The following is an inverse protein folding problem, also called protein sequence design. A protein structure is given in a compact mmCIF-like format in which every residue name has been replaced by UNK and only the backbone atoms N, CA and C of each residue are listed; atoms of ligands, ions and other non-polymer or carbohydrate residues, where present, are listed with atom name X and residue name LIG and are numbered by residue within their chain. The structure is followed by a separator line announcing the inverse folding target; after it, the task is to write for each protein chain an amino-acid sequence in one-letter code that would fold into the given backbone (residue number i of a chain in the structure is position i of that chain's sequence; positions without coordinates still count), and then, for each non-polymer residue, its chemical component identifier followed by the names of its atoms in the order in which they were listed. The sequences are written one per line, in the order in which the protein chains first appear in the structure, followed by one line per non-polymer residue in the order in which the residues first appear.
data_IF_748943694909
#
_entry.id   IF_748943694909
#
_cell.length_a   1.000
_cell.length_b   1.000
_cell.length_c   1.000
_cell.angle_alpha   90.00
_cell.angle_beta   90.00
_cell.angle_gamma   90.00
#
_symmetry.space_group_name_H-M   'P 1'
#
loop_
_entity.id
_entity.type
_entity.pdbx_description
1 polymer ?
#
# COMPACT_ATOMS: atom_id res chain seq x y z
N UNK A 1 21.37 7.97 15.73
CA UNK A 1 22.03 8.42 14.53
C UNK A 1 23.29 7.31 14.20
N UNK A 2 22.97 6.47 12.90
CA UNK A 2 22.89 5.10 12.54
C UNK A 2 24.81 5.52 11.22
N UNK A 3 25.26 4.44 11.38
CA UNK A 3 26.25 4.38 10.64
C UNK A 3 26.48 4.59 9.05
N UNK A 4 25.71 5.94 8.49
CA UNK A 4 25.36 6.13 7.24
C UNK A 4 25.97 7.40 6.32
N UNK A 5 26.84 7.63 7.31
CA UNK A 5 27.57 8.98 6.88
C UNK A 5 28.79 9.16 6.88
N UNK A 6 29.97 7.97 6.32
CA UNK A 6 31.02 8.26 6.63
C UNK A 6 31.47 7.11 5.24
N UNK A 7 30.80 7.23 4.27
CA UNK A 7 30.85 6.50 2.92
C UNK A 7 31.13 7.27 1.54
N UNK A 8 30.82 8.68 2.33
CA UNK A 8 31.14 9.87 0.91
C UNK A 8 31.89 10.57 0.82
N UNK A 9 32.86 10.92 1.72
CA UNK A 9 33.69 11.30 1.83
C UNK A 9 35.36 10.24 1.43
N UNK A 10 35.13 9.67 0.73
CA UNK A 10 36.78 8.79 0.20
C UNK A 10 36.70 8.64 -1.36
N UNK A 11 35.76 8.96 -2.11
CA UNK A 11 36.30 8.76 -3.95
C UNK A 11 36.91 10.30 -3.99
N UNK A 12 37.34 11.21 -3.67
CA UNK A 12 37.69 12.29 -4.05
C UNK A 12 39.05 12.83 -3.70
N UNK A 13 39.87 11.45 -3.29
CA UNK A 13 41.14 12.10 -3.37
C UNK A 13 42.51 10.59 -3.94
N UNK A 14 42.43 11.46 -5.42
CA UNK A 14 44.17 10.72 -5.77
C UNK A 14 43.80 10.37 -7.62
N UNK A 15 44.07 11.73 -8.10
CA UNK A 15 44.51 11.90 -9.72
C UNK A 15 45.38 12.90 -9.81
N UNK A 16 46.34 13.82 -9.01
CA UNK A 16 47.08 14.81 -9.50
C UNK A 16 48.48 14.20 -9.85
N UNK A 17 48.34 13.72 -11.40
CA UNK A 17 49.64 13.23 -12.05
C UNK A 17 50.49 14.66 -12.71
N UNK A 18 51.19 15.87 -12.04
CA UNK A 18 51.92 16.49 -12.89
C UNK A 18 53.04 15.58 -13.51
N UNK A 19 53.23 15.64 -14.54
CA UNK A 19 54.54 15.59 -15.68
C UNK A 19 54.83 16.94 -16.49
N UNK A 20 55.83 16.94 -16.46
CA UNK A 20 56.68 18.50 -16.66
C UNK A 20 56.84 17.54 -18.24
N UNK A 21 57.35 18.46 -19.42
CA UNK A 21 57.69 18.15 -20.97
C UNK A 21 58.32 17.59 -21.26
N UNK A 22 58.69 17.19 -22.57
CA UNK A 22 60.06 18.12 -23.23
C UNK A 22 59.46 18.71 -24.81
N UNK A 23 59.99 19.87 -24.55
CA UNK A 23 59.94 20.70 -25.96
C UNK A 23 60.89 19.64 -27.37
N UNK A 24 59.78 19.77 -28.21
CA UNK A 24 60.77 18.98 -29.14
C UNK A 24 60.55 20.34 -30.16
N UNK A 25 61.38 20.46 -30.65
CA UNK A 25 61.61 21.55 -31.84
C UNK A 25 62.07 20.68 -33.45
N UNK A 26 61.29 21.76 -34.44
CA UNK A 26 61.34 21.18 -35.97
C UNK A 26 60.91 20.61 -36.58
N UNK A 27 60.14 20.69 -37.34
CA UNK A 27 60.64 21.64 -38.88
C UNK A 27 59.57 22.06 -39.66
N UNK A 28 60.00 23.22 -40.57
CA UNK A 28 58.86 24.20 -41.30
C UNK A 28 58.36 22.75 -42.67
N UNK A 29 57.04 22.87 -43.09
CA UNK A 29 56.58 22.89 -44.31
C UNK A 29 55.40 24.02 -44.37
N UNK A 30 55.23 24.98 -44.92
CA UNK A 30 54.25 25.09 -45.75
C UNK A 30 52.98 24.61 -45.79
N UNK A 31 51.54 25.63 -45.61
CA UNK A 31 50.33 25.64 -45.73
C UNK A 31 49.36 24.94 -44.45
N UNK A 32 48.53 25.39 -44.09
CA UNK A 32 46.81 25.01 -44.57
C UNK A 32 46.39 26.31 -45.06
N UNK A 33 45.79 25.85 -46.27
CA UNK A 33 44.05 27.06 -46.59
C UNK A 33 43.31 26.50 -45.83
N UNK A 34 42.71 27.37 -44.85
CA UNK A 34 41.59 27.48 -44.38
C UNK A 34 40.85 25.75 -43.26
N UNK A 35 40.85 26.24 -41.90
CA UNK A 35 40.35 25.03 -41.11
C UNK A 35 38.75 25.30 -40.92
N UNK A 36 38.56 26.28 -41.21
CA UNK A 36 37.17 27.12 -40.81
C UNK A 36 36.29 26.24 -41.50
N UNK A 37 36.53 25.47 -42.99
CA UNK A 37 34.99 25.10 -43.23
C UNK A 37 34.65 23.40 -42.91
N UNK A 38 36.21 22.92 -42.55
CA UNK A 38 35.78 21.37 -41.65
C UNK A 38 34.88 21.62 -40.48
N UNK A 39 35.34 22.40 -39.87
CA UNK A 39 34.52 22.61 -38.27
C UNK A 39 33.11 22.86 -38.87
N UNK A 40 32.92 24.00 -39.30
CA UNK A 40 31.73 24.00 -39.91
C UNK A 40 30.98 23.03 -40.47
N UNK A 41 31.76 21.86 -41.18
CA UNK A 41 30.42 20.72 -41.30
C UNK A 41 30.19 20.02 -40.42
N UNK A 42 31.54 19.81 -39.55
CA UNK A 42 31.26 18.71 -38.43
C UNK A 42 30.10 19.35 -37.35
N UNK A 43 29.76 20.71 -37.21
CA UNK A 43 29.48 21.33 -36.51
C UNK A 43 27.46 21.20 -37.26
N UNK A 44 27.38 21.36 -38.55
CA UNK A 44 26.03 20.96 -39.54
C UNK A 44 25.85 19.94 -39.24
N UNK A 45 26.28 19.29 -38.83
CA UNK A 45 26.02 17.63 -39.24
C UNK A 45 25.42 17.29 -38.12
N UNK A 46 26.45 17.75 -36.34
CA UNK A 46 26.26 17.07 -35.47
C UNK A 46 24.61 17.89 -34.67
N UNK A 47 24.57 19.17 -35.14
CA UNK A 47 23.15 19.85 -35.01
C UNK A 47 21.90 19.29 -35.58
N UNK A 48 22.18 18.81 -37.10
CA UNK A 48 21.16 17.81 -37.86
C UNK A 48 20.62 17.07 -37.05
N UNK A 49 21.77 15.87 -36.56
CA UNK A 49 21.56 14.83 -35.57
C UNK A 49 20.69 14.82 -34.44
N UNK A 50 21.17 16.11 -33.47
CA UNK A 50 20.24 16.82 -32.94
C UNK A 50 18.82 16.95 -32.90
N UNK A 51 18.70 18.13 -34.32
CA UNK A 51 17.33 18.02 -34.71
C UNK A 51 16.47 17.01 -34.90
N UNK A 52 16.80 15.72 -35.28
CA UNK A 52 16.66 14.87 -35.46
C UNK A 52 16.06 13.74 -34.55
N UNK A 53 16.57 13.73 -33.45
CA UNK A 53 16.85 13.35 -32.29
C UNK A 53 15.53 14.38 -31.45
N UNK A 54 15.36 15.41 -31.42
CA UNK A 54 14.26 15.40 -30.72
C UNK A 54 12.96 16.14 -31.88
N UNK A 55 12.78 16.08 -33.03
CA UNK A 55 11.45 15.42 -33.91
C UNK A 55 11.42 13.90 -33.83
N UNK A 56 12.36 13.20 -33.20
CA UNK A 56 11.43 11.77 -32.84
C UNK A 56 11.24 11.85 -31.39
N UNK A 57 11.56 12.78 -30.32
CA UNK A 57 11.24 12.85 -28.86
C UNK A 57 9.78 13.36 -29.11
N UNK A 58 9.30 14.30 -29.92
CA UNK A 58 7.96 15.02 -30.41
C UNK A 58 7.49 13.88 -30.87
N UNK A 59 7.35 13.03 -31.87
CA UNK A 59 6.69 12.07 -31.75
C UNK A 59 6.25 11.27 -30.96
N UNK A 60 7.18 10.28 -30.26
CA UNK A 60 6.98 10.05 -28.92
C UNK A 60 6.07 10.82 -27.97
N UNK A 61 6.04 12.04 -27.98
CA UNK A 61 4.73 12.68 -27.04
C UNK A 61 3.93 12.66 -27.82
N UNK A 62 3.65 12.51 -29.29
CA UNK A 62 2.55 12.60 -29.64
C UNK A 62 1.43 11.57 -29.88
N UNK A 63 2.49 10.03 -29.44
CA UNK A 63 1.66 8.75 -29.05
C UNK A 63 1.00 8.58 -27.80
N UNK A 64 1.75 9.56 -27.01
CA UNK A 64 1.41 9.52 -25.45
C UNK A 64 0.34 10.62 -25.02
N UNK A 65 -0.01 11.73 -26.32
CA UNK A 65 -1.09 12.81 -26.13
C UNK A 65 -2.34 11.51 -26.60
N UNK A 66 -2.05 11.24 -27.57
CA UNK A 66 -3.16 9.92 -28.11
C UNK A 66 -3.64 9.27 -27.61
N UNK A 67 -2.55 8.55 -26.81
CA UNK A 67 -2.96 7.36 -25.72
C UNK A 67 -3.86 7.50 -24.35
N UNK A 68 -3.45 9.27 -23.98
CA UNK A 68 -4.71 9.76 -23.34
C UNK A 68 -5.88 10.61 -24.10
N UNK A 69 -6.11 10.60 -25.14
CA UNK A 69 -7.22 10.83 -25.44
C UNK A 69 -7.08 12.19 -25.69
N UNK A 70 -5.79 13.14 -25.93
CA UNK A 70 -5.21 14.39 -26.26
C UNK A 70 -4.83 14.31 -27.90
N UNK A 71 -4.83 15.66 -28.62
CA UNK A 71 -4.28 15.93 -30.23
C UNK A 71 -3.09 15.95 -30.02
N UNK A 72 -2.56 15.44 -31.15
CA UNK A 72 -1.06 15.26 -31.60
C UNK A 72 -0.81 16.90 -31.82
N UNK A 73 0.41 17.09 -31.96
CA UNK A 73 1.36 18.45 -32.37
C UNK A 73 1.94 18.17 -34.24
N UNK A 74 2.40 19.11 -34.46
CA UNK A 74 2.69 19.11 -35.72
C UNK A 74 3.65 19.84 -35.87
N UNK A 75 4.74 19.36 -36.08
CA UNK A 75 6.05 19.82 -36.55
C UNK A 75 6.18 20.42 -38.39
N UNK A 76 6.63 21.60 -38.21
CA UNK A 76 6.90 22.41 -39.61
C UNK A 76 8.38 22.33 -40.10
N UNK A 77 8.72 21.48 -41.30
CA UNK A 77 9.61 21.54 -42.12
C UNK A 77 9.96 22.61 -42.21
N UNK A 78 11.05 23.67 -42.30
CA UNK A 78 11.71 25.07 -42.34
C UNK A 78 12.87 24.79 -42.79
N UNK A 79 13.67 25.22 -44.48
CA UNK A 79 15.04 24.73 -44.69
C UNK A 79 15.42 25.83 -43.86
N UNK A 80 14.91 27.23 -44.29
CA UNK A 80 15.43 28.30 -43.87
C UNK A 80 16.15 28.92 -42.21
N UNK A 81 15.74 27.48 -41.45
CA UNK A 81 15.59 27.58 -39.76
C UNK A 81 15.82 26.51 -39.22
N UNK A 82 17.25 25.73 -39.52
CA UNK A 82 17.63 23.96 -39.47
C UNK A 82 17.94 24.22 -38.05
N UNK A 83 17.94 25.40 -37.30
CA UNK A 83 18.57 25.44 -35.99
C UNK A 83 17.32 25.19 -34.83
N UNK A 84 16.14 25.10 -35.52
CA UNK A 84 15.07 25.12 -34.71
C UNK A 84 13.92 24.42 -34.71
N UNK A 85 13.15 23.66 -34.21
CA UNK A 85 11.77 23.05 -33.67
C UNK A 85 10.75 24.03 -33.95
N UNK A 86 9.91 23.80 -34.81
CA UNK A 86 8.78 24.67 -34.94
C UNK A 86 7.45 24.09 -35.26
N UNK A 87 6.35 24.71 -34.58
CA UNK A 87 5.15 24.30 -34.49
C UNK A 87 4.71 25.37 -35.60
N UNK A 88 3.25 24.58 -36.11
CA UNK A 88 2.26 25.11 -36.65
C UNK A 88 1.60 25.84 -35.62
N UNK A 89 0.83 27.60 -35.92
CA UNK A 89 0.10 28.06 -34.78
C UNK A 89 -1.19 27.35 -34.39
N UNK A 90 -1.58 26.33 -35.17
CA UNK A 90 -2.98 25.51 -34.41
C UNK A 90 -1.75 24.23 -33.18
N UNK A 91 -0.86 23.87 -33.60
CA UNK A 91 0.07 23.12 -32.71
C UNK A 91 0.54 23.94 -31.38
N UNK A 92 1.08 24.86 -31.62
CA UNK A 92 0.92 25.54 -30.65
C UNK A 92 -0.04 26.12 -30.00
N UNK A 93 -1.77 26.63 -30.28
CA UNK A 93 -2.62 26.21 -29.71
C UNK A 93 -2.87 24.68 -28.98
N UNK A 94 -3.06 23.84 -29.56
CA UNK A 94 -3.31 22.83 -29.43
C UNK A 94 -2.65 22.58 -27.90
N UNK A 95 -1.45 22.49 -28.06
CA UNK A 95 -0.25 22.77 -27.27
C UNK A 95 -0.47 23.22 -25.53
N UNK A 96 -1.00 24.08 -26.12
CA UNK A 96 -1.57 25.26 -24.71
C UNK A 96 -3.05 24.76 -23.79
N UNK A 97 -3.70 24.19 -25.06
CA UNK A 97 -5.05 23.38 -24.24
C UNK A 97 -5.10 22.04 -23.85
N UNK A 98 -4.00 20.98 -24.51
CA UNK A 98 -2.87 20.12 -23.72
C UNK A 98 -2.84 20.09 -22.11
N UNK A 99 -1.70 21.06 -22.58
CA UNK A 99 -1.15 21.45 -20.98
C UNK A 99 -2.34 21.99 -19.81
N UNK A 100 -3.41 22.83 -20.68
CA UNK A 100 -4.20 23.22 -19.23
C UNK A 100 -5.26 22.21 -19.23
N UNK A 101 -5.28 21.40 -20.38
CA UNK A 101 -5.93 19.76 -19.64
C UNK A 101 -5.29 18.67 -18.85
N UNK A 102 -3.98 18.78 -19.01
CA UNK A 102 -2.78 17.86 -18.16
C UNK A 102 -3.14 18.31 -16.59
N UNK A 103 -2.96 20.11 -16.60
CA UNK A 103 -3.21 20.18 -15.09
C UNK A 103 -4.50 20.07 -14.48
N UNK A 104 -5.58 20.06 -15.30
CA UNK A 104 -6.66 20.13 -14.21
C UNK A 104 -6.78 18.83 -14.52
N UNK A 105 -7.22 17.76 -14.89
CA UNK A 105 -6.51 16.51 -14.37
C UNK A 105 -5.65 16.07 -13.58
N UNK A 106 -4.54 16.74 -13.25
CA UNK A 106 -3.26 16.19 -12.91
C UNK A 106 -4.51 16.61 -11.21
N UNK A 107 -4.88 17.78 -10.81
CA UNK A 107 -5.14 18.40 -9.48
C UNK A 107 -6.87 17.85 -9.39
N UNK A 108 -7.32 17.38 -10.40
CA UNK A 108 -8.70 15.99 -10.11
C UNK A 108 -8.08 15.21 -9.50
N UNK A 109 -7.11 14.71 -10.38
CA UNK A 109 -6.79 13.25 -9.67
C UNK A 109 -5.94 13.29 -8.18
N UNK A 110 -5.09 14.61 -7.74
CA UNK A 110 -4.51 14.52 -6.56
C UNK A 110 -5.79 15.15 -5.58
N UNK A 111 -7.25 15.60 -6.07
CA UNK A 111 -8.13 15.61 -5.19
C UNK A 111 -9.41 14.07 -4.44
N UNK A 112 -9.49 13.47 -6.00
CA UNK A 112 -9.56 11.96 -5.54
C UNK A 112 -8.87 11.09 -5.04
N UNK A 113 -7.61 11.22 -5.09
CA UNK A 113 -6.27 10.66 -4.12
C UNK A 113 -6.68 10.73 -2.53
N UNK A 114 -6.46 12.19 -2.12
CA UNK A 114 -6.86 12.79 -1.22
C UNK A 114 -8.12 12.28 -0.48
N UNK A 115 -9.70 12.15 -0.96
CA UNK A 115 -10.61 11.59 -0.81
C UNK A 115 -10.77 10.11 -0.65
N UNK A 116 -10.11 9.76 -1.61
CA UNK A 116 -9.78 8.32 -1.18
C UNK A 116 -8.91 7.63 0.23
N UNK A 117 -7.91 8.64 0.26
CA UNK A 117 -7.33 8.40 1.85
C UNK A 117 -7.92 8.70 2.83
N UNK A 118 -8.86 9.54 2.95
CA UNK A 118 -10.03 10.29 4.18
C UNK A 118 -10.83 9.11 4.01
N UNK A 119 -11.41 8.93 3.10
CA UNK A 119 -12.32 7.37 3.14
C UNK A 119 -11.83 5.87 3.34
N UNK A 120 -11.03 5.69 3.27
CA UNK A 120 -9.39 4.51 3.33
C UNK A 120 -9.46 4.84 5.22
N UNK A 121 -9.03 5.87 5.78
CA UNK A 121 -8.67 6.20 6.89
C UNK A 121 -10.13 5.81 8.11
N UNK A 122 -11.21 7.00 7.63
CA UNK A 122 -12.67 6.63 8.38
C UNK A 122 -12.95 4.96 8.18
N UNK A 123 -13.08 4.49 7.11
CA UNK A 123 -13.28 2.98 7.28
C UNK A 123 -12.15 1.90 7.83
N UNK A 124 -11.11 2.59 8.46
CA UNK A 124 -10.37 2.15 9.02
C UNK A 124 -10.73 2.16 10.46
N UNK A 125 -10.96 3.00 10.96
CA UNK A 125 -11.45 3.39 12.17
C UNK A 125 -12.64 3.21 12.52
N UNK A 126 -13.51 2.65 11.69
CA UNK A 126 -15.30 2.13 12.02
C UNK A 126 -14.67 0.91 11.81
N UNK A 127 -14.26 -0.18 11.25
CA UNK A 127 -13.38 -1.18 11.65
C UNK A 127 -13.35 -1.70 13.07
N UNK A 128 -11.90 -0.75 13.07
CA UNK A 128 -11.62 -1.27 14.78
C UNK A 128 -12.21 -0.66 16.15
N UNK A 129 -13.48 0.19 15.41
CA UNK A 129 -14.50 0.52 16.65
C UNK A 129 -15.15 -0.96 16.98
N UNK A 130 -15.82 -1.33 15.48
CA UNK A 130 -16.49 -2.70 15.29
C UNK A 130 -15.89 -3.89 15.82
N UNK A 131 -14.76 -4.06 15.77
CA UNK A 131 -14.09 -4.86 16.56
C UNK A 131 -13.81 -4.87 17.72
N UNK A 132 -14.20 -3.78 18.48
CA UNK A 132 -13.85 -3.43 19.96
C UNK A 132 -15.65 -3.63 19.95
N UNK A 133 -16.24 -3.64 19.39
CA UNK A 133 -17.71 -4.18 20.06
C UNK A 133 -17.75 -5.38 19.96
N UNK A 134 -17.39 -6.36 18.93
CA UNK A 134 -17.84 -7.73 18.73
C UNK A 134 -16.89 -8.25 19.82
N UNK A 135 -15.75 -8.08 20.00
CA UNK A 135 -15.03 -8.62 20.94
C UNK A 135 -15.58 -8.13 22.57
N UNK A 136 -16.18 -7.06 22.80
CA UNK A 136 -16.93 -6.73 24.21
C UNK A 136 -18.14 -7.61 24.03
N UNK A 137 -18.97 -8.30 22.87
CA UNK A 137 -19.82 -8.55 22.75
C UNK A 137 -19.94 -10.27 23.19
N UNK A 138 -18.69 -10.80 22.53
CA UNK A 138 -18.22 -11.64 22.36
C UNK A 138 -17.62 -12.33 24.05
N UNK A 139 -17.05 -11.28 24.95
CA UNK A 139 -16.86 -11.43 26.31
C UNK A 139 -18.13 -11.79 27.03
N UNK A 140 -18.61 -10.85 26.73
CA UNK A 140 -20.40 -10.75 27.48
C UNK A 140 -21.09 -12.31 27.16
N UNK A 141 -20.95 -12.82 26.06
CA UNK A 141 -21.77 -13.74 25.49
C UNK A 141 -21.11 -14.93 26.48
N UNK A 142 -19.62 -14.88 26.87
CA UNK A 142 -18.65 -16.73 27.42
C UNK A 142 -19.14 -15.83 28.52
N UNK A 143 -19.72 -14.50 29.18
CA UNK A 143 -19.60 -14.54 31.03
C UNK A 143 -21.05 -15.10 31.11
N UNK A 144 -22.06 -14.93 30.37
CA UNK A 144 -23.13 -15.49 30.41
C UNK A 144 -23.17 -17.01 30.56
N UNK A 145 -22.71 -17.41 29.50
CA UNK A 145 -22.47 -19.11 29.38
C UNK A 145 -21.92 -19.52 30.99
N UNK A 146 -20.92 -19.25 31.11
CA UNK A 146 -20.77 -19.38 32.40
C UNK A 146 -21.29 -19.12 33.44
N UNK A 147 -21.79 -18.32 33.89
CA UNK A 147 -23.27 -17.94 34.51
C UNK A 147 -24.10 -19.48 34.25
N UNK A 148 -24.37 -19.30 33.14
CA UNK A 148 -25.50 -20.19 33.11
C UNK A 148 -25.09 -21.93 33.52
N UNK A 149 -24.15 -22.30 32.84
CA UNK A 149 -23.34 -22.96 33.32
C UNK A 149 -23.43 -23.77 34.91
N UNK A 150 -22.88 -22.90 35.57
CA UNK A 150 -22.97 -22.28 36.82
C UNK A 150 -24.39 -22.87 37.25
N UNK A 151 -25.40 -21.92 37.34
CA UNK A 151 -26.81 -22.20 37.67
C UNK A 151 -27.33 -23.93 37.46
N UNK A 152 -26.83 -24.09 36.31
CA UNK A 152 -27.37 -25.33 35.58
C UNK A 152 -26.70 -26.67 36.62
N UNK A 153 -25.31 -26.19 37.25
CA UNK A 153 -24.92 -27.61 38.21
C UNK A 153 -25.72 -27.09 39.25
N UNK A 154 -25.95 -25.92 39.87
CA UNK A 154 -26.59 -25.46 41.15
C UNK A 154 -28.17 -26.30 41.38
N UNK A 155 -28.75 -26.39 40.15
CA UNK A 155 -30.07 -26.66 39.94
C UNK A 155 -30.03 -28.57 39.98
N UNK A 156 -28.59 -28.90 39.26
CA UNK A 156 -28.57 -30.46 39.38
C UNK A 156 -28.10 -30.73 40.89
N UNK A 157 -27.43 -30.54 41.38
CA UNK A 157 -26.85 -30.67 42.90
C UNK A 157 -28.44 -30.50 43.69
N UNK A 158 -29.59 -29.32 43.65
CA UNK A 158 -30.35 -29.20 44.16
C UNK A 158 -31.23 -30.59 44.40
N UNK A 159 -31.54 -30.83 43.20
CA UNK A 159 -32.70 -32.16 42.33
C UNK A 159 -31.55 -32.88 43.31
N UNK A 160 -30.48 -33.67 43.46
CA UNK A 160 -30.12 -34.66 43.45
C UNK A 160 -30.37 -34.57 44.88
N UNK A 161 -30.27 -33.61 45.84
CA UNK A 161 -30.31 -33.56 47.34
C UNK A 161 -31.61 -33.90 47.49
N UNK A 162 -32.54 -33.46 47.02
CA UNK A 162 -34.08 -33.45 46.72
C UNK A 162 -34.56 -35.12 47.09
N UNK A 163 -34.16 -35.37 45.61
CA UNK A 163 -34.12 -37.12 45.58
C UNK A 163 -33.79 -37.90 46.58
N UNK A 164 -32.63 -37.61 47.41
CA UNK A 164 -31.76 -38.19 48.09
C UNK A 164 -32.84 -38.10 49.51
N UNK A 165 -33.09 -36.81 49.96
CA UNK A 165 -34.19 -36.48 51.12
C UNK A 165 -35.43 -37.58 50.94
N UNK A 166 -36.14 -37.87 49.48
CA UNK A 166 -37.49 -38.35 49.39
C UNK A 166 -36.99 -40.12 49.72
N UNK A 167 -35.82 -39.99 49.11
CA UNK A 167 -35.20 -41.94 49.00
C UNK A 167 -35.07 -42.26 50.85
N UNK A 168 -34.49 -41.04 51.53
CA UNK A 168 -34.34 -41.51 52.84
C UNK A 168 -35.53 -41.62 53.65
N UNK A 169 -36.57 -40.63 53.48
CA UNK A 169 -37.79 -40.69 54.32
C UNK A 169 -38.72 -41.60 53.54
N UNK A 170 -38.76 -42.37 52.24
CA UNK A 170 -39.32 -43.46 51.97
C UNK A 170 -39.18 -44.83 52.77
N UNK A 171 -37.26 -44.58 53.01
CA UNK A 171 -36.71 -45.68 53.34
C UNK A 171 -37.05 -46.17 55.13
N UNK A 172 -36.93 -44.64 55.48
CA UNK A 172 -37.65 -44.74 57.15
C UNK A 172 -38.84 -44.84 57.35
N UNK A 173 -39.73 -44.90 56.19
CA UNK A 173 -41.55 -45.10 56.40
C UNK A 173 -41.40 -47.07 55.71
N UNK A 174 -40.77 -47.44 55.13
CA UNK A 174 -40.90 -48.76 54.86
C UNK A 174 -40.32 -49.20 55.97
N UNK A 175 -39.27 -48.90 56.62
CA UNK A 175 -38.97 -49.34 58.15
C UNK A 175 -39.67 -49.37 59.21
N UNK A 176 -40.35 -48.21 59.75
CA UNK A 176 -41.32 -48.10 60.97
C UNK A 176 -42.61 -49.05 60.21
N UNK A 177 -43.25 -49.09 58.78
CA UNK A 177 -44.37 -50.37 58.17
C UNK A 177 -44.03 -51.44 58.87
N UNK A 178 -42.37 -52.23 58.76
CA UNK A 178 -42.07 -53.48 59.13
C UNK A 178 -42.34 -53.80 60.51
N UNK A 179 -41.96 -52.51 61.42
CA UNK A 179 -42.08 -52.65 62.75
C UNK A 179 -43.22 -52.75 63.41
N UNK A 180 -44.35 -52.22 62.84
CA UNK A 180 -45.56 -51.85 62.50
C UNK A 180 -46.29 -53.43 62.78
N UNK A 181 -45.65 -54.41 61.47
CA UNK A 181 -46.24 -55.63 61.36
C UNK A 181 -45.98 -56.73 62.35
N UNK A 182 -44.59 -56.26 62.76
CA UNK A 182 -44.07 -57.37 63.55
C UNK A 182 -44.77 -57.27 65.44
N UNK A 183 -44.90 -55.77 65.65
CA UNK A 183 -45.41 -55.46 66.73
C UNK A 183 -46.87 -55.94 66.45
N UNK A 184 -47.54 -56.24 65.20
CA UNK A 184 -49.09 -56.53 65.23
C UNK A 184 -48.93 -58.40 65.48
N UNK A 185 -48.28 -59.05 65.14
CA UNK A 185 -47.95 -60.39 65.80
C UNK A 185 -48.98 -60.33 66.86
N UNK A 186 -49.76 -61.38 66.53
CA UNK A 186 -51.00 -61.42 67.60
C UNK A 186 -49.82 -62.39 69.49
N UNK A 187 -50.26 -62.12 70.23
CA UNK A 187 -49.35 -62.75 71.55
C UNK A 187 -50.71 -63.95 71.65
N UNK A 188 -50.51 -65.29 70.93
CA UNK A 188 -51.27 -66.15 70.62
C UNK A 188 -50.48 -67.55 71.08
N UNK A 189 -48.61 -67.18 71.34
CA UNK A 189 -47.83 -68.31 71.42
C UNK A 189 -46.88 -68.55 72.41
N UNK A 190 -47.47 -68.07 73.88
CA UNK A 190 -47.20 -68.16 75.41
C UNK A 190 -48.80 -68.34 76.02
N UNK A 191 -49.17 -69.75 76.02
CA UNK A 191 -50.30 -69.92 76.90
C UNK A 191 -50.49 -71.70 76.86
#
# INVERSE_FOLDING_TARGET
MSRCDVQEERAMAEATQIFLLPISTSDSTMSPASPKAQQSSQLSDKLMAEKQQEEAEWENINMLLMKHGLKPLCLVKRKDLKEFIIFDKQSSQRMRQNLKTLVEETARQQSMIQELIETNQQLKNELQLEQSRAAHQEQRANDLEQIMESVKSKVGELEDESLNRVCQQQNKIKDLEKEQKTLQVPSYIFS
#
